data_IF_203767387168
#
_entry.id   IF_203767387168
#
_cell.length_a   1.000
_cell.length_b   1.000
_cell.length_c   1.000
_cell.angle_alpha   90.00
_cell.angle_beta   90.00
_cell.angle_gamma   90.00
#
_symmetry.space_group_name_H-M   'P 1'
#
loop_
_entity.id
_entity.type
_entity.pdbx_description
1 polymer ?
#
# COMPACT_ATOMS: atom_id res chain seq x y z
N UNK A 1 7.25 -1.74 -8.59
CA UNK A 1 6.30 -1.80 -7.20
C UNK A 1 6.15 -0.21 -6.90
N UNK A 2 5.17 0.02 -6.63
CA UNK A 2 4.22 0.89 -6.33
C UNK A 2 3.94 0.85 -4.55
N UNK A 3 4.30 1.77 -3.80
CA UNK A 3 4.05 1.73 -2.45
C UNK A 3 3.15 3.22 -2.30
N UNK A 4 1.80 2.89 -1.65
CA UNK A 4 1.35 4.38 -1.28
C UNK A 4 1.30 4.79 0.26
N UNK A 5 1.45 5.75 0.87
CA UNK A 5 2.24 5.76 2.33
C UNK A 5 3.31 5.07 2.52
N UNK A 6 3.65 4.89 3.58
CA UNK A 6 4.94 3.50 4.04
C UNK A 6 6.35 4.55 4.31
N UNK A 7 6.05 5.90 4.38
CA UNK A 7 7.44 7.06 4.69
C UNK A 7 8.04 6.28 5.79
N UNK A 8 8.06 5.14 7.09
CA UNK A 8 8.68 4.64 7.73
C UNK A 8 9.63 3.77 7.35
N UNK A 9 9.47 3.47 5.77
CA UNK A 9 10.52 2.34 4.64
C UNK A 9 10.41 0.97 5.26
N UNK A 10 10.01 0.47 6.60
CA UNK A 10 9.81 -1.19 6.80
C UNK A 10 9.34 -1.67 5.96
N UNK A 11 8.31 -1.74 5.29
CA UNK A 11 7.98 -2.43 3.54
C UNK A 11 9.20 -2.47 2.70
N UNK A 12 9.71 -1.02 2.12
CA UNK A 12 10.38 -1.02 1.43
C UNK A 12 11.54 -1.76 1.64
N UNK A 13 12.20 -1.83 3.02
CA UNK A 13 13.30 -2.86 3.45
C UNK A 13 13.07 -3.97 3.45
N UNK A 14 12.00 -4.49 3.78
CA UNK A 14 11.78 -5.86 3.51
C UNK A 14 11.67 -6.34 1.99
N UNK A 15 10.70 -5.59 1.29
CA UNK A 15 11.23 -5.61 -0.43
C UNK A 15 12.18 -5.60 -0.89
N UNK A 16 13.35 -4.68 -0.42
CA UNK A 16 14.63 -4.47 -1.03
C UNK A 16 15.69 -6.03 -0.95
N UNK A 17 15.56 -6.53 0.14
CA UNK A 17 16.07 -8.22 0.01
C UNK A 17 16.13 -9.18 -0.87
N UNK A 18 14.75 -9.13 -1.28
CA UNK A 18 14.45 -9.70 -2.87
C UNK A 18 15.32 -9.04 -4.10
N UNK A 19 15.78 -10.08 -4.74
CA UNK A 19 16.51 -9.22 -5.90
C UNK A 19 15.93 -9.59 -6.94
N UNK A 20 14.85 -10.09 -7.12
CA UNK A 20 13.80 -10.02 -8.53
C UNK A 20 12.78 -8.67 -8.29
N UNK A 21 12.96 -8.09 -7.29
CA UNK A 21 12.28 -6.44 -6.99
C UNK A 21 14.02 -5.29 -7.73
N UNK A 22 13.24 -4.88 -8.77
CA UNK A 22 13.35 -3.70 -10.04
C UNK A 22 13.05 -2.15 -9.43
N UNK A 23 12.56 -1.78 -10.07
CA UNK A 23 12.01 0.17 -9.64
C UNK A 23 10.78 -0.17 -8.32
N UNK A 24 10.99 0.55 -7.44
CA UNK A 24 10.01 0.79 -6.70
C UNK A 24 9.78 2.33 -6.11
N UNK A 25 8.55 2.80 -6.38
CA UNK A 25 8.10 4.08 -6.05
C UNK A 25 7.45 4.14 -4.69
N UNK A 26 7.86 4.86 -4.11
CA UNK A 26 6.87 5.20 -2.70
C UNK A 26 6.46 6.75 -2.95
N UNK A 27 5.20 6.84 -2.58
CA UNK A 27 4.59 8.17 -2.52
C UNK A 27 3.84 8.27 -1.15
N UNK A 28 4.84 9.21 -0.84
CA UNK A 28 4.23 9.77 0.64
C UNK A 28 3.60 11.11 0.67
N UNK A 29 2.39 11.44 1.14
CA UNK A 29 2.09 12.52 1.21
C UNK A 29 2.83 13.79 2.38
N UNK A 30 2.92 13.59 3.48
CA UNK A 30 3.55 14.08 4.47
C UNK A 30 5.45 13.68 4.65
N UNK A 31 6.30 14.80 4.15
CA UNK A 31 7.41 14.42 4.36
C UNK A 31 8.35 14.63 5.62
N UNK A 32 7.32 15.16 6.86
CA UNK A 32 7.91 15.34 8.11
C UNK A 32 7.64 13.80 8.73
N UNK A 33 6.88 12.57 8.15
CA UNK A 33 6.83 11.63 8.35
C UNK A 33 8.16 10.52 8.08
N UNK A 34 8.79 11.04 6.79
CA UNK A 34 9.65 10.46 6.22
C UNK A 34 11.11 11.02 7.47
N UNK A 35 11.00 12.24 7.42
CA UNK A 35 11.97 12.80 8.62
C UNK A 35 12.47 12.28 9.59
N UNK A 36 11.14 11.95 10.43
CA UNK A 36 11.05 11.77 11.65
C UNK A 36 11.68 10.15 12.06
N UNK A 37 10.72 9.37 10.45
CA UNK A 37 11.16 7.41 10.77
C UNK A 37 12.34 7.43 10.55
N UNK A 38 13.55 8.64 9.62
CA UNK A 38 14.65 8.45 9.22
C UNK A 38 15.51 8.54 10.72
N UNK A 39 15.51 9.65 11.47
CA UNK A 39 16.11 9.57 13.11
C UNK A 39 15.64 8.85 13.68
N UNK A 40 14.22 8.15 14.27
CA UNK A 40 14.20 7.66 15.43
C UNK A 40 14.05 5.88 14.70
N UNK A 41 14.09 5.28 13.45
CA UNK A 41 14.47 4.22 12.85
C UNK A 41 15.08 4.42 12.00
N UNK A 42 16.81 4.55 11.68
CA UNK A 42 17.53 4.54 10.72
C UNK A 42 18.02 3.74 9.96
N UNK A 43 17.48 2.25 10.71
CA UNK A 43 17.83 0.86 10.44
C UNK A 43 16.90 0.64 8.92
N UNK A 44 15.23 1.12 8.81
CA UNK A 44 14.38 0.83 7.74
C UNK A 44 15.18 2.16 6.41
N UNK A 45 16.20 2.86 6.71
CA UNK A 45 16.57 3.41 5.50
C UNK A 45 17.75 2.62 5.14
N UNK A 46 18.50 1.40 5.54
CA UNK A 46 19.42 0.56 5.24
C UNK A 46 19.35 -0.45 4.54
N UNK A 47 19.47 -0.19 3.17
CA UNK A 47 19.34 -1.13 2.45
C UNK A 47 19.97 -1.34 0.91
N UNK A 48 20.50 -2.99 0.74
CA UNK A 48 21.63 -2.69 -0.50
C UNK A 48 20.44 -2.17 -2.23
N UNK A 49 21.19 -1.33 -2.50
CA UNK A 49 20.66 -0.62 -3.77
C UNK A 49 21.52 -1.56 -4.79
N UNK A 50 21.01 -2.31 -5.80
CA UNK A 50 22.30 -3.18 -6.42
C UNK A 50 22.05 -2.40 -7.76
N UNK A 51 22.62 -2.70 -8.62
CA UNK A 51 22.37 -1.69 -9.84
C UNK A 51 20.94 -1.69 -10.80
N UNK A 52 20.75 -2.85 -10.31
CA UNK A 52 19.17 -3.01 -11.21
C UNK A 52 17.94 -2.63 -10.24
N UNK A 53 17.75 -1.90 -9.39
CA UNK A 53 16.80 -1.18 -7.91
C UNK A 53 16.95 0.14 -8.36
N UNK A 54 16.00 0.57 -8.89
CA UNK A 54 16.10 1.79 -8.30
C UNK A 54 14.73 2.63 -7.47
N UNK A 55 15.17 2.65 -6.37
CA UNK A 55 13.66 3.78 -5.58
C UNK A 55 13.75 4.80 -5.53
N UNK A 56 12.86 5.20 -5.45
CA UNK A 56 12.03 6.70 -5.95
C UNK A 56 10.99 6.98 -5.03
N UNK A 57 11.71 8.38 -4.32
CA UNK A 57 10.08 8.87 -3.17
C UNK A 57 9.98 9.63 -3.90
N UNK A 58 9.00 9.98 -3.63
CA UNK A 58 7.78 10.91 -4.07
C UNK A 58 6.93 11.45 -2.97
N UNK A 59 6.82 12.93 -2.57
CA UNK A 59 6.10 13.66 -2.14
C UNK A 59 4.79 14.11 -2.67
N UNK A 60 3.93 13.61 -2.63
CA UNK A 60 2.80 13.84 -3.26
C UNK A 60 1.01 12.76 -2.87
N UNK A 61 -0.04 13.67 -3.02
CA UNK A 61 -1.36 12.34 -2.76
C UNK A 61 -1.46 11.26 -3.54
N UNK A 62 -1.34 10.17 -2.96
CA UNK A 62 -0.61 8.81 -3.77
C UNK A 62 -1.84 9.04 -4.58
N UNK A 63 -3.44 9.15 -4.97
CA UNK A 63 -4.72 9.30 -5.22
C UNK A 63 -4.27 10.08 -6.44
N UNK A 64 -3.98 11.02 -6.64
CA UNK A 64 -3.56 12.21 -7.49
C UNK A 64 -2.48 11.41 -8.35
N UNK A 65 -1.16 11.18 -7.45
CA UNK A 65 0.21 10.18 -8.39
C UNK A 65 -0.70 9.28 -9.02
N UNK A 66 -1.35 8.36 -8.57
CA UNK A 66 -1.42 7.37 -8.98
C UNK A 66 -2.84 7.53 -10.54
N UNK A 67 -3.06 8.14 -10.31
CA UNK A 67 -4.37 8.57 -11.25
C UNK A 67 -3.24 9.55 -12.79
N UNK A 68 -2.06 10.01 -12.51
CA UNK A 68 -1.12 10.33 -13.61
C UNK A 68 -0.22 9.52 -14.11
N UNK A 69 -0.24 8.41 -13.87
CA UNK A 69 0.64 7.26 -13.83
C UNK A 69 0.39 6.57 -15.12
N UNK A 70 0.93 6.03 -15.97
CA UNK A 70 0.61 5.25 -16.77
C UNK A 70 -0.10 3.59 -16.45
N UNK A 71 -1.29 3.53 -17.41
CA UNK A 71 -1.67 2.23 -17.09
C UNK A 71 -0.54 0.92 -17.40
N UNK A 72 -1.43 -0.02 -16.85
CA UNK A 72 -0.93 -1.67 -16.85
C UNK A 72 0.85 -1.12 -16.76
N UNK A 73 1.39 -0.41 -15.32
CA UNK A 73 2.53 -0.34 -15.12
C UNK A 73 2.99 -1.13 -13.89
N UNK A 74 2.24 -1.02 -13.00
CA UNK A 74 2.49 -1.98 -11.76
C UNK A 74 2.13 -3.45 -11.78
N UNK A 75 3.83 -4.10 -11.07
CA UNK A 75 3.24 -5.57 -11.20
C UNK A 75 2.76 -5.44 -9.22
N UNK A 76 3.06 -4.89 -8.21
CA UNK A 76 2.35 -4.70 -7.51
C UNK A 76 2.06 -3.06 -7.04
N UNK A 77 0.92 -3.20 -6.02
CA UNK A 77 0.73 -1.75 -5.73
C UNK A 77 0.23 -1.99 -4.11
N UNK A 78 0.91 -1.60 -3.15
CA UNK A 78 0.61 -1.52 -1.81
C UNK A 78 0.09 0.08 -1.42
N UNK A 79 -0.95 -0.25 -0.31
CA UNK A 79 -1.61 0.95 0.44
C UNK A 79 -1.17 0.69 2.11
N UNK A 80 -0.10 1.34 2.52
CA UNK A 80 0.16 1.30 3.58
C UNK A 80 -0.01 2.79 4.37
N UNK A 81 -1.73 3.30 4.25
CA UNK A 81 -1.94 4.84 5.06
C UNK A 81 -2.57 4.10 6.31
N UNK A 82 -2.88 5.60 6.52
CA UNK A 82 -4.05 5.53 8.03
C UNK A 82 -5.11 5.37 7.57
N UNK A 83 -5.94 5.23 8.31
CA UNK A 83 -7.63 4.75 8.33
C UNK A 83 -8.35 5.76 7.44
N UNK A 84 -9.60 5.34 7.02
CA UNK A 84 -10.45 6.26 6.28
C UNK A 84 -11.11 7.68 6.41
N UNK A 85 -10.82 7.40 7.92
CA UNK A 85 -11.71 9.15 8.45
C UNK A 85 -10.62 10.21 8.64
N UNK A 86 -9.36 10.33 8.04
CA UNK A 86 -8.21 11.11 7.47
C UNK A 86 -8.06 11.39 6.10
N UNK A 87 -6.97 12.09 5.91
CA UNK A 87 -6.57 12.27 4.33
C UNK A 87 -6.65 10.99 3.70
N UNK A 88 -6.51 9.66 3.74
CA UNK A 88 -6.27 8.61 3.40
C UNK A 88 -8.01 8.17 2.71
N UNK A 89 -8.73 9.03 3.05
CA UNK A 89 -10.19 8.41 3.09
C UNK A 89 -10.31 8.23 1.06
N UNK A 90 -9.65 9.12 0.46
CA UNK A 90 -10.02 8.84 -0.80
C UNK A 90 -8.98 7.61 -1.56
N UNK A 91 -8.50 6.90 -0.69
CA UNK A 91 -7.98 5.50 -1.14
C UNK A 91 -9.05 4.40 -1.23
N UNK A 92 -10.08 4.53 0.03
CA UNK A 92 -10.77 3.79 0.38
C UNK A 92 -11.97 4.09 -0.45
N UNK A 93 -12.09 4.62 -1.71
CA UNK A 93 -13.56 5.31 -2.55
C UNK A 93 -13.42 3.69 -3.56
N UNK A 94 -14.59 3.87 -4.43
CA UNK A 94 -14.69 2.89 -5.65
C UNK A 94 -13.97 3.54 -6.52
N UNK A 95 -13.95 4.41 -6.92
CA UNK A 95 -12.65 5.00 -7.68
C UNK A 95 -11.78 4.57 -7.80
N UNK A 96 -11.17 4.93 -6.58
CA UNK A 96 -9.76 4.51 -6.20
C UNK A 96 -9.28 2.96 -6.53
N UNK A 97 -9.90 1.84 -6.50
CA UNK A 97 -10.12 0.77 -7.08
C UNK A 97 -9.94 0.10 -8.44
N UNK A 98 -10.66 1.12 -8.60
CA UNK A 98 -11.17 0.91 -10.35
C UNK A 98 -9.89 1.36 -11.17
N UNK A 99 -9.42 2.72 -10.38
CA UNK A 99 -8.08 3.55 -10.75
C UNK A 99 -7.14 2.01 -10.80
N UNK A 100 -6.80 1.84 -10.02
CA UNK A 100 -5.55 0.55 -9.06
C UNK A 100 -5.95 -0.25 -9.78
N UNK A 101 -6.98 -0.18 -10.53
CA UNK A 101 -7.31 -1.59 -11.70
C UNK A 101 -6.37 -1.82 -12.69
N UNK A 102 -6.63 -0.53 -13.23
CA UNK A 102 -6.21 0.08 -14.77
C UNK A 102 -4.96 0.17 -14.56
N UNK A 103 -4.05 0.44 -13.34
CA UNK A 103 -2.78 0.54 -13.11
C UNK A 103 -1.88 -0.37 -13.43
N UNK A 104 -2.54 -1.41 -12.64
CA UNK A 104 -1.79 -2.95 -12.69
C UNK A 104 -2.11 -3.47 -14.02
N UNK A 105 -0.63 -4.55 -14.02
CA UNK A 105 -0.56 -5.09 -14.85
C UNK A 105 -1.47 -6.07 -14.61
N UNK A 106 -1.65 -7.04 -15.73
CA UNK A 106 -1.99 -8.08 -15.68
C UNK A 106 -1.52 -9.23 -14.54
N UNK A 107 -2.31 -9.74 -13.99
CA UNK A 107 -1.82 -10.67 -12.89
C UNK A 107 -0.57 -9.78 -11.55
N UNK A 108 -1.10 -8.97 -11.80
CA UNK A 108 -0.46 -7.92 -10.98
C UNK A 108 -1.52 -7.60 -9.46
N UNK A 109 -0.51 -7.26 -8.63
CA UNK A 109 -0.99 -7.65 -7.23
C UNK A 109 -1.97 -6.29 -6.62
N UNK A 110 -2.55 -6.23 -6.04
CA UNK A 110 -2.80 -5.45 -4.55
C UNK A 110 -2.62 -5.87 -3.33
N UNK A 111 -2.16 -5.01 -2.83
CA UNK A 111 -2.20 -4.94 -1.14
C UNK A 111 -2.90 -3.71 -0.30
N UNK A 112 -3.83 -3.73 0.84
CA UNK A 112 -4.30 -2.80 1.05
C UNK A 112 -3.95 -3.22 2.75
N UNK A 113 -3.70 -2.28 3.59
CA UNK A 113 -4.29 -2.20 4.86
C UNK A 113 -5.38 -2.38 5.85
N UNK A 114 -6.49 -2.52 6.12
CA UNK A 114 -7.80 -2.34 6.64
C UNK A 114 -8.54 -2.42 7.94
N UNK A 115 -7.13 -2.20 8.88
CA UNK A 115 -7.49 -2.15 10.19
C UNK A 115 -7.96 -3.60 11.07
N UNK A 116 -7.95 -3.25 12.31
CA UNK A 116 -8.63 -4.04 13.34
C UNK A 116 -9.72 -5.03 12.77
N UNK A 117 -9.67 -6.53 12.52
CA UNK A 117 -10.55 -7.46 11.97
C UNK A 117 -12.15 -7.18 13.32
N UNK A 118 -11.83 -6.88 14.43
CA UNK A 118 -12.72 -6.97 15.63
C UNK A 118 -13.47 -5.51 15.43
N UNK A 119 -12.66 -4.30 15.31
CA UNK A 119 -13.43 -3.33 15.32
C UNK A 119 -13.86 -2.53 13.90
N UNK A 120 -13.33 -2.92 12.82
CA UNK A 120 -13.12 -2.37 11.56
C UNK A 120 -14.14 -3.02 10.86
N UNK A 121 -14.86 -4.23 10.93
CA UNK A 121 -14.73 -5.35 10.10
C UNK A 121 -16.15 -4.85 9.16
N UNK A 122 -17.09 -4.03 9.91
CA UNK A 122 -18.33 -3.53 9.09
C UNK A 122 -18.41 -2.02 8.84
N UNK A 123 -17.40 -1.48 9.40
CA UNK A 123 -17.12 0.38 8.79
C UNK A 123 -16.01 0.10 8.05
N UNK A 124 -14.65 -0.52 7.85
CA UNK A 124 -13.89 -0.69 6.76
C UNK A 124 -13.44 -1.71 5.34
N UNK A 125 -13.37 -3.73 6.83
CA UNK A 125 -13.10 -4.38 5.57
C UNK A 125 -14.34 -4.70 4.83
N UNK A 126 -15.22 -4.98 5.68
CA UNK A 126 -16.57 -5.42 4.46
C UNK A 126 -16.80 -4.50 3.29
N UNK A 127 -16.68 -3.18 3.60
CA UNK A 127 -17.00 -2.18 2.43
C UNK A 127 -15.72 -1.98 1.57
N UNK A 128 -14.56 -2.46 1.71
CA UNK A 128 -13.34 -2.48 0.62
C UNK A 128 -13.68 -3.55 -0.19
N UNK A 129 -13.87 -5.21 0.17
CA UNK A 129 -14.41 -6.28 0.04
C UNK A 129 -14.88 -6.45 -1.62
N UNK A 130 -16.30 -5.39 -1.07
CA UNK A 130 -17.15 -5.31 -2.15
C UNK A 130 -16.62 -4.36 -3.13
N UNK A 131 -16.36 -3.33 -2.63
CA UNK A 131 -15.76 -2.22 -3.94
C UNK A 131 -14.51 -3.09 -4.60
N UNK A 132 -13.60 -3.77 -4.07
CA UNK A 132 -12.58 -4.79 -4.68
C UNK A 132 -13.34 -5.49 -6.15
N UNK A 133 -14.25 -6.04 -5.56
CA UNK A 133 -15.03 -7.18 -6.41
C UNK A 133 -16.04 -6.50 -7.48
N UNK A 134 -16.50 -5.22 -7.11
CA UNK A 134 -17.25 -4.61 -8.23
C UNK A 134 -16.39 -3.83 -9.00
N UNK A 135 -14.80 -3.71 -8.58
CA UNK A 135 -13.85 -3.55 -9.42
C UNK A 135 -12.89 -4.36 -10.04
N UNK A 136 -13.60 -5.71 -10.24
CA UNK A 136 -13.21 -7.14 -10.91
C UNK A 136 -11.90 -7.55 -11.03
N UNK A 137 -11.58 -7.33 -9.42
CA UNK A 137 -10.27 -7.89 -8.55
C UNK A 137 -10.55 -9.44 -8.27
N UNK A 138 -9.60 -10.36 -8.58
CA UNK A 138 -10.42 -12.02 -8.12
C UNK A 138 -9.01 -11.85 -7.24
N UNK A 139 -9.27 -13.29 -6.31
CA UNK A 139 -8.43 -13.75 -5.52
C UNK A 139 -9.00 -13.30 -4.08
N UNK A 140 -9.57 -11.99 -3.97
CA UNK A 140 -9.80 -11.25 -2.57
C UNK A 140 -9.56 -12.01 -1.43
N UNK A 141 -8.63 -11.80 -0.90
CA UNK A 141 -8.55 -12.45 0.62
C UNK A 141 -8.26 -11.50 1.61
N UNK A 142 -8.51 -12.01 2.82
CA UNK A 142 -8.34 -11.01 4.14
C UNK A 142 -7.43 -11.62 4.66
N UNK A 143 -6.14 -11.43 5.20
CA UNK A 143 -5.21 -12.09 6.19
C UNK A 143 -4.61 -10.89 7.63
N UNK A 144 -4.94 -12.02 8.34
CA UNK A 144 -5.12 -11.10 10.11
C UNK A 144 -3.74 -11.51 10.24
N UNK A 145 -3.28 -10.73 11.33
CA UNK A 145 -2.11 -10.90 12.06
C UNK A 145 -1.94 -10.06 13.29
N UNK A 146 -1.13 -10.50 14.40
CA UNK A 146 -0.97 -9.84 15.79
C UNK A 146 -0.51 -8.89 15.64
N UNK A 147 -1.04 -7.28 15.99
CA UNK A 147 -0.59 -6.00 16.06
C UNK A 147 -0.98 -5.73 17.78
N UNK A 148 0.28 -6.10 18.59
CA UNK A 148 -0.39 -5.74 20.19
C UNK A 148 -0.01 -4.01 20.14
N UNK A 149 0.73 -2.93 19.61
CA UNK A 149 0.15 -1.63 19.61
C UNK A 149 -0.58 -1.34 19.34
N UNK A 150 -1.57 -2.11 18.78
CA UNK A 150 -2.69 -1.27 18.05
C UNK A 150 -4.02 -1.92 18.96
N UNK A 151 -5.38 -1.40 18.95
CA UNK A 151 -6.71 -1.35 19.43
C UNK A 151 -7.26 -2.97 19.02
N UNK A 152 -7.57 -3.83 20.17
CA UNK A 152 -8.19 -5.15 19.55
C UNK A 152 -6.21 -6.04 19.64
N UNK A 153 -5.25 -5.99 19.70
CA UNK A 153 -4.31 -6.71 19.24
C UNK A 153 -3.73 -7.29 18.50
N UNK A 154 -4.75 -7.36 17.25
CA UNK A 154 -4.83 -7.87 15.67
C UNK A 154 -5.06 -6.70 14.68
N UNK A 155 -4.61 -6.70 13.59
CA UNK A 155 -5.18 -5.85 12.50
C UNK A 155 -5.03 -6.97 11.17
N UNK A 156 -5.20 -6.25 10.03
CA UNK A 156 -5.49 -7.27 9.07
C UNK A 156 -5.09 -5.91 7.32
N UNK A 157 -4.89 -6.99 6.51
CA UNK A 157 -4.82 -6.25 5.19
C UNK A 157 -5.60 -7.02 4.45
N UNK A 158 -5.67 -6.35 3.28
CA UNK A 158 -7.17 -7.34 1.82
C UNK A 158 -5.86 -7.34 1.30
N UNK A 159 -5.46 -8.82 0.29
CA UNK A 159 -5.02 -9.11 -0.75
C UNK A 159 -5.53 -9.14 -1.87
N UNK A 160 -5.48 -9.50 -3.26
CA UNK A 160 -6.47 -9.23 -4.30
C UNK A 160 -5.39 -9.64 -5.56
N UNK A 161 -5.74 -9.88 -7.25
CA UNK A 161 -5.02 -9.68 -7.93
C UNK A 161 -5.90 -9.51 -9.13
N UNK A 162 -5.37 -8.66 -10.31
CA UNK A 162 -5.95 -8.21 -11.36
C UNK A 162 -6.11 -9.32 -12.43
N UNK A 163 -7.53 -9.33 -12.82
CA UNK A 163 -7.86 -10.93 -13.81
C UNK A 163 -7.05 -10.66 -15.11
#
# INVERSE_FOLDING_TARGET
>A
ILIIGGGDFEITKQLMQNKIIGNLTIVELDREVVEVCREYFPLNYKFKQNENNKINLVFDDGYKWLKDSKNSTFDLIIVDCTDPNTPASELYCSRFYKLVYQKLKKHGLFIQQTGSPLIHNKSVIKPVIKKLESSRFIGIKKTIFPMAIYPSGTWSFIHCKKA
#
